data_IF_586720128699
#
_entry.id   IF_586720128699
#
_cell.length_a   1.000
_cell.length_b   1.000
_cell.length_c   1.000
_cell.angle_alpha   90.00
_cell.angle_beta   90.00
_cell.angle_gamma   90.00
#
_symmetry.space_group_name_H-M   'P 1'
#
loop_
_entity.id
_entity.type
_entity.pdbx_description
1 polymer ?
#
# COMPACT_ATOMS: atom_id res chain seq x y z
N UNK A 1 -42.07 16.83 -51.02
CA UNK A 1 -42.15 17.65 -49.93
C UNK A 1 -41.41 17.06 -48.89
N UNK A 2 -41.25 18.07 -48.24
CA UNK A 2 -39.84 18.08 -47.36
C UNK A 2 -40.39 17.25 -46.26
N UNK A 3 -39.28 16.02 -45.62
CA UNK A 3 -39.63 16.22 -43.80
C UNK A 3 -38.11 15.52 -43.48
N UNK A 4 -38.01 17.03 -43.03
CA UNK A 4 -36.80 17.04 -42.10
C UNK A 4 -36.86 16.19 -40.85
N UNK A 5 -36.16 14.87 -40.98
CA UNK A 5 -35.92 13.91 -39.84
C UNK A 5 -34.63 15.00 -38.58
N UNK A 6 -35.51 15.77 -37.63
CA UNK A 6 -34.37 16.08 -36.36
C UNK A 6 -33.88 15.12 -35.73
N UNK A 7 -32.58 14.41 -36.07
CA UNK A 7 -31.73 13.44 -35.15
C UNK A 7 -31.38 14.25 -33.44
N UNK A 8 -31.73 14.25 -32.73
CA UNK A 8 -31.16 14.90 -31.62
C UNK A 8 -30.57 13.72 -31.39
N UNK A 9 -28.63 14.07 -31.57
CA UNK A 9 -28.26 12.86 -30.57
C UNK A 9 -27.48 13.39 -29.13
N UNK A 10 -28.26 13.56 -28.51
CA UNK A 10 -27.68 13.07 -27.36
C UNK A 10 -26.37 12.83 -26.70
N UNK A 11 -25.64 13.37 -27.15
CA UNK A 11 -24.28 13.17 -26.67
C UNK A 11 -24.30 12.84 -25.32
N UNK A 12 -24.04 11.77 -24.61
CA UNK A 12 -24.15 11.60 -23.13
C UNK A 12 -23.00 11.85 -22.92
N UNK A 13 -22.21 12.77 -21.94
CA UNK A 13 -20.88 12.61 -21.48
C UNK A 13 -20.57 11.89 -20.47
N UNK A 14 -20.29 10.70 -20.70
CA UNK A 14 -19.38 10.28 -20.01
C UNK A 14 -18.04 10.74 -19.36
N UNK A 15 -18.58 11.43 -18.63
CA UNK A 15 -16.78 11.95 -18.08
C UNK A 15 -16.66 10.58 -17.25
N UNK A 16 -16.06 10.23 -17.20
CA UNK A 16 -15.13 9.42 -16.31
C UNK A 16 -15.08 9.83 -14.76
N UNK A 17 -15.81 9.66 -13.74
CA UNK A 17 -15.66 10.14 -12.32
C UNK A 17 -14.35 9.95 -11.90
N UNK A 18 -12.93 10.50 -12.23
CA UNK A 18 -11.63 10.11 -11.76
C UNK A 18 -12.12 11.16 -10.61
N UNK A 19 -13.09 10.21 -9.47
CA UNK A 19 -12.84 10.29 -8.06
C UNK A 19 -11.21 10.49 -7.45
N UNK A 20 -10.55 11.41 -7.47
CA UNK A 20 -9.31 11.40 -6.71
C UNK A 20 -9.26 10.85 -5.37
N UNK A 21 -8.56 9.64 -5.06
CA UNK A 21 -8.69 9.01 -4.01
C UNK A 21 -8.56 10.02 -2.84
N UNK A 22 -9.34 9.84 -2.01
CA UNK A 22 -9.19 10.56 -0.47
C UNK A 22 -7.85 10.32 0.24
N UNK A 23 -6.93 11.02 0.44
CA UNK A 23 -5.96 10.46 1.65
C UNK A 23 -7.19 10.29 3.17
N UNK A 24 -7.08 9.02 3.63
CA UNK A 24 -8.16 9.13 4.68
C UNK A 24 -7.78 9.80 5.64
N UNK A 25 -8.71 10.26 7.03
CA UNK A 25 -8.01 10.67 8.20
C UNK A 25 -7.43 9.52 8.74
N UNK A 26 -8.04 8.37 8.46
CA UNK A 26 -7.11 7.33 9.22
C UNK A 26 -7.10 6.00 8.71
N UNK A 27 -6.06 4.82 8.62
CA UNK A 27 -5.52 3.90 7.77
C UNK A 27 -5.96 2.87 8.66
N UNK A 28 -7.08 1.98 8.02
CA UNK A 28 -7.42 0.32 8.31
C UNK A 28 -6.72 -0.55 7.53
N UNK A 29 -6.41 -1.57 7.86
CA UNK A 29 -6.19 -2.81 6.71
C UNK A 29 -7.30 -2.85 5.33
N UNK A 30 -8.44 -2.37 5.82
CA UNK A 30 -9.76 -2.67 4.73
C UNK A 30 -8.95 -1.13 3.61
N UNK A 31 -8.86 -0.12 4.34
CA UNK A 31 -8.60 0.88 3.19
C UNK A 31 -7.20 1.65 2.67
N UNK A 32 -6.25 0.82 3.53
CA UNK A 32 -4.74 1.44 3.16
C UNK A 32 -4.80 0.64 1.63
N UNK A 33 -4.94 -0.03 1.01
CA UNK A 33 -4.67 -1.00 -0.38
C UNK A 33 -5.70 0.10 -1.52
N UNK A 34 -6.60 0.32 -1.33
CA UNK A 34 -6.98 1.23 -2.26
C UNK A 34 -7.53 2.97 -1.96
N UNK A 35 -7.01 3.38 -0.81
CA UNK A 35 -6.88 5.08 -0.62
C UNK A 35 -5.30 5.79 -1.56
N UNK A 36 -5.42 7.05 -1.39
CA UNK A 36 -4.12 7.69 -1.66
C UNK A 36 -3.84 7.14 -0.23
N UNK A 37 -2.14 7.12 -0.67
CA UNK A 37 -1.17 7.54 0.29
C UNK A 37 -0.24 8.82 0.42
N UNK A 38 -0.44 9.12 1.56
CA UNK A 38 0.13 10.44 2.31
C UNK A 38 1.20 10.22 2.08
N UNK A 39 2.15 11.45 1.72
CA UNK A 39 3.61 11.31 1.64
C UNK A 39 4.37 11.15 3.01
N UNK A 40 5.51 10.50 3.28
CA UNK A 40 6.58 10.72 4.32
C UNK A 40 6.63 12.00 4.36
N UNK A 41 7.15 12.72 5.62
CA UNK A 41 7.69 13.78 6.73
C UNK A 41 9.35 13.68 6.31
N UNK A 42 10.21 13.87 5.30
CA UNK A 42 11.82 13.79 5.33
C UNK A 42 12.05 14.27 6.91
N UNK A 43 11.81 15.44 7.34
CA UNK A 43 12.17 16.00 9.08
C UNK A 43 11.79 15.47 9.58
N UNK A 44 10.93 14.40 9.38
CA UNK A 44 10.38 13.72 10.99
C UNK A 44 10.43 12.18 10.65
N UNK A 45 11.43 12.03 10.19
CA UNK A 45 11.83 10.45 9.53
C UNK A 45 13.18 10.57 10.26
N UNK A 46 13.18 9.04 11.77
CA UNK A 46 14.19 8.56 12.34
C UNK A 46 14.97 7.37 11.95
N UNK A 47 16.10 7.10 11.39
CA UNK A 47 15.97 5.83 10.63
C UNK A 47 16.85 5.33 11.61
N UNK A 48 16.61 3.90 12.35
CA UNK A 48 17.43 3.20 14.15
C UNK A 48 18.11 2.24 12.85
N UNK A 49 19.11 1.53 13.42
CA UNK A 49 20.42 0.27 13.44
C UNK A 49 18.98 -0.90 12.91
N UNK A 50 19.45 -1.87 12.35
CA UNK A 50 18.79 -3.47 12.00
C UNK A 50 17.96 -2.65 11.39
N UNK A 51 17.61 -1.67 10.46
CA UNK A 51 16.58 -1.94 9.31
C UNK A 51 14.87 -1.35 10.12
N UNK A 52 15.28 -0.65 11.38
CA UNK A 52 13.77 -0.04 11.74
C UNK A 52 13.85 1.18 11.48
N UNK A 53 12.75 1.91 11.72
CA UNK A 53 12.32 3.51 11.66
C UNK A 53 11.20 3.65 12.03
N UNK A 54 10.68 5.25 12.60
CA UNK A 54 9.76 5.37 12.41
C UNK A 54 9.42 7.04 12.03
N UNK A 55 8.11 7.70 11.96
CA UNK A 55 8.27 9.23 11.58
C UNK A 55 6.63 9.66 11.63
N UNK A 56 6.79 10.25 11.05
CA UNK A 56 5.22 10.97 10.60
C UNK A 56 4.98 11.49 9.09
N UNK A 57 3.59 11.04 8.24
CA UNK A 57 3.22 11.92 7.12
C UNK A 57 3.18 13.21 7.36
N UNK A 58 3.09 14.02 6.55
CA UNK A 58 3.17 15.29 5.82
C UNK A 58 1.73 16.06 6.62
N UNK A 59 0.55 14.61 6.36
CA UNK A 59 -0.36 14.93 7.31
C UNK A 59 -0.44 14.81 8.75
N UNK A 60 0.69 14.38 9.40
CA UNK A 60 0.81 14.30 10.71
C UNK A 60 0.63 12.45 11.39
N UNK A 61 0.23 11.57 10.52
CA UNK A 61 0.02 10.34 11.16
C UNK A 61 1.42 9.40 11.12
N UNK A 62 1.08 9.08 12.84
CA UNK A 62 2.67 8.27 13.04
C UNK A 62 2.24 7.20 11.99
N UNK A 63 3.57 6.69 11.66
CA UNK A 63 3.82 5.28 11.15
C UNK A 63 5.33 4.61 12.04
N UNK A 64 5.29 3.51 11.95
CA UNK A 64 6.98 3.16 11.82
C UNK A 64 7.20 0.99 11.49
N UNK A 65 8.39 1.04 11.29
CA UNK A 65 8.73 -0.44 10.75
C UNK A 65 9.77 -0.81 11.71
N UNK A 66 9.81 -2.19 12.23
CA UNK A 66 10.45 -3.19 13.09
C UNK A 66 10.44 -4.54 12.65
N UNK A 67 12.04 -4.95 12.75
CA UNK A 67 12.25 -6.62 12.22
C UNK A 67 11.55 -6.85 13.06
N UNK A 68 10.77 -7.82 12.40
CA UNK A 68 9.95 -9.33 12.88
C UNK A 68 10.69 -10.83 13.00
N UNK A 69 11.65 -10.98 12.01
CA UNK A 69 12.37 -12.14 11.97
C UNK A 69 13.68 -11.54 11.22
N UNK A 70 14.73 -12.45 11.43
CA UNK A 70 16.17 -12.00 10.86
C UNK A 70 16.74 -12.83 11.40
N UNK A 71 17.32 -13.83 9.90
CA UNK A 71 18.46 -14.78 9.50
C UNK A 71 19.36 -14.57 8.65
N UNK A 72 19.76 -15.34 8.24
CA UNK A 72 20.60 -16.03 6.87
C UNK A 72 19.76 -15.94 5.67
N UNK A 73 18.36 -16.52 5.71
CA UNK A 73 17.88 -16.61 4.68
C UNK A 73 16.04 -16.40 4.86
N UNK A 74 15.82 -15.52 6.08
CA UNK A 74 14.97 -14.61 6.51
C UNK A 74 14.96 -13.66 7.04
N UNK A 75 14.39 -12.43 6.31
CA UNK A 75 14.37 -11.14 6.73
C UNK A 75 13.06 -10.63 6.59
N UNK A 76 12.02 -10.87 7.77
CA UNK A 76 10.91 -10.19 7.86
C UNK A 76 10.85 -9.18 9.01
N UNK A 77 9.69 -7.64 7.89
CA UNK A 77 9.75 -6.69 9.26
C UNK A 77 8.21 -6.62 8.87
N UNK A 78 7.75 -5.70 10.54
CA UNK A 78 6.45 -4.96 10.09
C UNK A 78 6.47 -3.79 9.43
N UNK A 79 5.32 -3.40 8.92
CA UNK A 79 5.36 -1.62 8.81
C UNK A 79 3.97 -1.40 9.64
N UNK A 80 3.96 -0.49 10.20
CA UNK A 80 2.62 -0.28 11.09
C UNK A 80 2.32 1.27 10.46
N UNK A 81 0.93 1.98 10.17
CA UNK A 81 0.57 3.37 10.06
C UNK A 81 -0.68 3.45 10.75
N UNK A 82 -1.25 4.49 11.57
CA UNK A 82 -2.36 3.94 12.10
C UNK A 82 -2.85 2.93 12.62
N UNK A 83 -3.53 2.20 12.41
CA UNK A 83 -4.32 1.11 12.71
C UNK A 83 -4.02 -0.24 11.27
N UNK A 84 -3.38 0.18 10.29
CA UNK A 84 -3.11 -0.72 8.72
C UNK A 84 -1.65 -1.06 9.87
N UNK A 85 -1.52 -2.48 8.93
CA UNK A 85 -0.12 -2.97 8.97
C UNK A 85 0.16 -3.97 7.65
N UNK A 86 1.51 -4.52 7.54
CA UNK A 86 1.44 -4.97 6.41
C UNK A 86 3.08 -5.67 6.80
N UNK A 87 3.37 -7.37 6.66
CA UNK A 87 4.75 -7.51 6.25
C UNK A 87 5.45 -6.99 5.41
N UNK A 88 6.49 -7.07 5.72
CA UNK A 88 7.97 -6.73 4.66
C UNK A 88 8.58 -8.19 4.75
N UNK A 89 9.82 -8.59 3.41
CA UNK A 89 10.81 -9.45 2.62
C UNK A 89 11.44 -8.65 1.58
N UNK A 90 12.13 -9.38 1.31
CA UNK A 90 13.18 -8.68 0.88
C UNK A 90 12.20 -9.03 -1.11
N UNK A 91 11.42 -10.11 -0.58
CA UNK A 91 10.64 -10.46 -2.24
C UNK A 91 9.18 -9.31 -2.21
N UNK A 92 9.55 -8.09 -1.29
CA UNK A 92 8.10 -7.53 -1.36
C UNK A 92 7.17 -7.91 -0.16
N UNK A 93 5.82 -7.61 0.11
CA UNK A 93 4.62 -6.83 0.36
C UNK A 93 4.08 -8.49 1.13
N UNK A 94 3.23 -8.76 2.50
CA UNK A 94 2.84 -9.59 2.73
C UNK A 94 1.00 -9.41 3.52
N UNK A 95 0.57 -9.57 3.54
CA UNK A 95 -1.03 -9.24 4.01
C UNK A 95 -0.98 -10.30 4.79
N UNK A 96 -1.05 -10.88 6.03
CA UNK A 96 -1.25 -11.65 7.01
C UNK A 96 -1.64 -11.19 8.55
N UNK A 97 -2.12 -11.96 8.85
CA UNK A 97 -2.84 -11.32 9.75
C UNK A 97 -2.01 -11.11 11.58
N UNK A 98 -0.87 -11.84 11.14
CA UNK A 98 0.02 -12.53 12.34
C UNK A 98 1.76 -12.51 11.47
N UNK A 99 2.50 -12.77 12.17
CA UNK A 99 3.73 -12.85 11.96
C UNK A 99 4.13 -14.24 11.54
N UNK A 100 3.16 -15.10 12.05
CA UNK A 100 3.63 -16.64 11.61
C UNK A 100 2.99 -16.81 10.51
N UNK A 101 1.90 -16.10 10.16
CA UNK A 101 1.32 -16.51 8.80
C UNK A 101 2.35 -15.99 7.53
N UNK A 102 2.28 -14.89 7.93
CA UNK A 102 3.93 -13.49 7.35
C UNK A 102 4.80 -14.96 7.06
N UNK A 103 5.13 -15.54 8.02
CA UNK A 103 6.91 -16.38 7.81
C UNK A 103 6.31 -17.54 6.64
N UNK A 104 5.00 -18.06 7.31
CA UNK A 104 4.93 -19.19 6.15
C UNK A 104 4.52 -18.91 5.05
N UNK A 105 4.09 -17.70 4.40
CA UNK A 105 3.55 -17.10 3.36
C UNK A 105 5.56 -16.79 2.61
N UNK A 106 6.41 -15.93 3.36
CA UNK A 106 7.83 -15.84 3.05
C UNK A 106 8.13 -16.95 2.63
N UNK A 107 8.60 -18.70 3.28
CA UNK A 107 9.01 -19.32 2.86
C UNK A 107 8.13 -20.41 1.93
N UNK A 108 6.55 -20.13 1.87
CA UNK A 108 6.09 -20.86 0.35
C UNK A 108 7.01 -20.36 -0.44
N UNK A 109 6.31 -19.07 -0.92
CA UNK A 109 7.18 -18.14 -2.12
C UNK A 109 8.56 -17.80 -2.35
N UNK A 110 9.26 -18.59 -1.76
CA UNK A 110 10.85 -18.72 -1.41
C UNK A 110 11.33 -19.73 -2.28
N UNK A 111 10.17 -21.04 -1.38
CA UNK A 111 10.31 -22.12 -2.19
C UNK A 111 9.74 -22.04 -3.43
N UNK A 112 8.58 -21.54 -3.96
CA UNK A 112 8.07 -21.40 -5.33
C UNK A 112 9.07 -20.74 -5.86
N UNK A 113 10.15 -19.80 -5.87
CA UNK A 113 11.53 -18.63 -7.04
C UNK A 113 9.94 -17.43 -7.04
N UNK A 114 8.88 -17.43 -6.68
CA UNK A 114 8.66 -15.92 -6.73
C UNK A 114 8.93 -14.72 -6.06
N UNK A 115 8.69 -13.38 -7.04
CA UNK A 115 9.06 -12.27 -6.19
C UNK A 115 7.85 -11.43 -6.55
N UNK A 116 7.62 -10.74 -5.64
CA UNK A 116 6.42 -9.85 -5.34
C UNK A 116 6.39 -8.71 -6.10
N UNK A 117 5.44 -8.11 -6.46
CA UNK A 117 4.57 -6.80 -6.91
C UNK A 117 6.30 -5.94 -6.72
N UNK A 118 6.72 -5.40 -7.76
CA UNK A 118 7.24 -4.27 -7.92
C UNK A 118 6.10 -3.29 -8.36
N UNK A 119 6.32 -2.06 -7.76
CA UNK A 119 5.67 -0.81 -8.68
C UNK A 119 6.99 -0.51 -9.62
N UNK A 120 6.40 -0.41 -11.18
CA UNK A 120 7.09 -0.57 -11.80
C UNK A 120 7.72 0.87 -11.70
N UNK A 121 9.68 1.00 -12.26
CA UNK A 121 10.30 2.09 -11.92
C UNK A 121 9.84 3.15 -13.28
#
# INVERSE_FOLDING_TARGET
MKTTLSLLVGLLLAAPFSAAAEIPERYTNDNYWTSEHDAPDPDRLTVLPGGHFYGYTETGKFFYQVTVVSSARVRLQKFVIDDAYFYLSPRGVIRAENAREALVEHVRRERAGETFWSPRA
#
